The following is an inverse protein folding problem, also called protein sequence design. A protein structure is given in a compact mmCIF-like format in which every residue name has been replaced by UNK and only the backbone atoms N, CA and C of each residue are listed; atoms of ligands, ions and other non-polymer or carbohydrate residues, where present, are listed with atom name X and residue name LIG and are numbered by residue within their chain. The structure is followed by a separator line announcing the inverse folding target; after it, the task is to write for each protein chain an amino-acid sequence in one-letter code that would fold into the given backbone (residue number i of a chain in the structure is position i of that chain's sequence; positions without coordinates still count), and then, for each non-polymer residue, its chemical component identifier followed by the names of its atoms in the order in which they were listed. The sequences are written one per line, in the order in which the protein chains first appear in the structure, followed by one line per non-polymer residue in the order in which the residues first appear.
data_IF_435044810263
#
_entry.id   IF_435044810263
#
_cell.length_a   1.000
_cell.length_b   1.000
_cell.length_c   1.000
_cell.angle_alpha   90.00
_cell.angle_beta   90.00
_cell.angle_gamma   90.00
#
_symmetry.space_group_name_H-M   'P 1'
#
loop_
_entity.id
_entity.type
_entity.pdbx_description
1 polymer ?
#
# COMPACT_ATOMS: atom_id res chain seq x y z
N UNK A 1 4.52 -13.09 -0.66
CA UNK A 1 4.32 -11.51 -1.00
C UNK A 1 5.05 -11.17 0.12
N UNK A 2 5.90 -9.89 -0.19
CA UNK A 2 6.57 -9.08 0.93
C UNK A 2 5.37 -8.48 1.44
N UNK A 3 5.66 -7.82 2.57
CA UNK A 3 5.57 -6.87 3.71
C UNK A 3 3.87 -5.52 3.10
N UNK A 4 4.98 -5.00 1.86
CA UNK A 4 4.03 -3.94 1.00
C UNK A 4 2.68 -4.45 -0.07
N UNK A 5 3.18 -5.34 -0.22
CA UNK A 5 2.32 -6.24 -1.32
C UNK A 5 0.95 -6.83 -0.15
N UNK A 6 1.32 -7.62 0.73
CA UNK A 6 0.30 -7.48 1.57
C UNK A 6 -0.30 -6.57 1.93
N UNK A 7 -0.01 -5.13 2.52
CA UNK A 7 -0.85 -4.79 2.99
C UNK A 7 -1.61 -3.76 1.74
N UNK A 8 -1.06 -3.88 0.45
CA UNK A 8 -1.53 -3.38 -0.62
C UNK A 8 -3.16 -4.38 -0.68
N UNK A 9 -3.06 -5.40 -0.71
CA UNK A 9 -3.93 -6.40 -0.99
C UNK A 9 -5.24 -6.00 0.12
N UNK A 10 -4.50 -6.32 1.41
CA UNK A 10 -5.21 -6.04 2.75
C UNK A 10 -6.23 -4.44 2.33
N UNK A 11 -5.76 -3.30 1.73
CA UNK A 11 -6.52 -2.06 1.93
C UNK A 11 -7.61 -2.48 0.33
N UNK A 12 -6.75 -3.31 -0.73
CA UNK A 12 -7.81 -3.53 -1.53
C UNK A 12 -9.23 -4.12 -1.45
N UNK A 13 -8.96 -5.29 -0.28
CA UNK A 13 -10.08 -6.06 0.31
C UNK A 13 -10.67 -5.04 1.17
N UNK A 14 -10.33 -4.07 1.80
CA UNK A 14 -11.26 -3.08 2.46
C UNK A 14 -12.12 -1.72 1.60
N UNK A 15 -12.19 -2.34 0.26
CA UNK A 15 -12.42 -1.45 -1.14
C UNK A 15 -11.87 -0.40 -1.26
N UNK A 16 -10.74 -0.08 -1.04
CA UNK A 16 -9.78 1.07 -1.63
C UNK A 16 -9.00 0.68 -2.76
N UNK A 17 -9.16 1.43 -3.74
CA UNK A 17 -8.40 1.24 -5.37
C UNK A 17 -6.75 1.88 -5.59
N UNK A 18 -5.97 1.20 -6.16
CA UNK A 18 -5.17 1.61 -6.60
C UNK A 18 -4.37 3.13 -6.78
N UNK A 19 -5.60 3.86 -7.07
CA UNK A 19 -5.42 5.04 -7.41
C UNK A 19 -5.41 5.78 -6.45
N UNK A 20 -6.65 5.53 -5.27
CA UNK A 20 -6.91 5.86 -3.90
C UNK A 20 -5.66 5.98 -3.23
N UNK A 21 -4.77 4.41 -3.04
CA UNK A 21 -3.77 4.50 -2.62
C UNK A 21 -2.78 4.83 -2.92
N UNK A 22 -2.26 5.16 -3.87
CA UNK A 22 -1.46 6.14 -4.57
C UNK A 22 -1.40 7.57 -4.33
N UNK A 23 -2.71 8.33 -4.28
CA UNK A 23 -3.07 9.34 -3.90
C UNK A 23 -2.57 9.68 -2.34
N UNK A 24 -3.01 8.75 -1.82
CA UNK A 24 -2.76 9.09 0.02
C UNK A 24 -1.55 8.31 0.33
N UNK A 25 -0.33 7.94 -0.48
CA UNK A 25 0.75 7.68 -0.32
C UNK A 25 1.79 8.43 -1.21
N UNK A 26 1.14 9.51 -2.08
CA UNK A 26 1.74 10.18 -2.62
C UNK A 26 2.82 9.88 -3.74
N UNK A 27 1.83 8.87 -4.63
CA UNK A 27 3.10 8.24 -5.76
C UNK A 27 2.00 8.07 -7.21
N UNK A 28 2.05 7.17 -8.07
CA UNK A 28 1.76 6.93 -9.09
C UNK A 28 0.52 5.23 -8.87
N UNK A 29 -0.27 5.57 -9.74
CA UNK A 29 -1.12 4.37 -9.32
C UNK A 29 -0.51 3.33 -9.78
N UNK A 30 0.79 3.52 -11.33
CA UNK A 30 1.23 2.24 -11.55
C UNK A 30 2.36 1.67 -10.94
N UNK A 31 2.73 2.64 -9.63
CA UNK A 31 4.05 2.06 -8.55
C UNK A 31 3.18 1.50 -8.05
N UNK A 32 1.88 1.73 -7.38
CA UNK A 32 0.68 0.58 -6.60
C UNK A 32 0.71 -0.67 -7.40
N UNK A 33 0.50 -0.27 -8.54
CA UNK A 33 0.33 -1.82 -9.33
C UNK A 33 1.73 -2.97 -9.26
N UNK A 34 3.04 -2.07 -9.64
CA UNK A 34 4.38 -2.65 -10.01
C UNK A 34 3.78 -3.47 -8.14
N UNK A 35 4.13 -2.73 -7.58
CA UNK A 35 4.32 -2.89 -5.89
C UNK A 35 3.87 -4.14 -5.38
N UNK A 36 2.28 -3.87 -6.13
CA UNK A 36 1.48 -5.44 -5.65
C UNK A 36 1.50 -6.39 -6.52
N UNK A 37 2.19 -6.38 -7.91
CA UNK A 37 2.53 -7.66 -8.39
C UNK A 37 4.25 -7.91 -8.51
N UNK A 38 4.95 -7.41 -7.30
CA UNK A 38 6.25 -7.42 -6.33
C UNK A 38 7.52 -7.36 -7.69
N UNK A 39 6.87 -6.27 -9.07
CA UNK A 39 8.07 -5.97 -9.72
C UNK A 39 8.67 -4.58 -9.68
N UNK A 40 8.35 -4.13 -8.84
CA UNK A 40 9.44 -3.04 -8.52
C UNK A 40 10.58 -3.94 -6.91
N UNK A 41 10.76 -4.99 -7.17
CA UNK A 41 11.32 -5.52 -6.30
C UNK A 41 11.07 -5.29 -4.77
N UNK A 42 11.76 -5.55 -3.80
CA UNK A 42 11.81 -5.61 -1.76
C UNK A 42 11.90 -3.97 -1.90
N UNK A 43 12.13 -2.98 -2.74
CA UNK A 43 12.87 -1.76 -2.30
C UNK A 43 11.74 -0.62 -2.93
N UNK A 44 10.91 -0.46 -1.60
CA UNK A 44 10.01 0.74 -1.32
C UNK A 44 11.18 1.50 -1.18
N UNK A 45 10.97 3.51 -1.47
CA UNK A 45 11.47 4.24 -0.31
C UNK A 45 11.27 4.27 0.65
N UNK A 46 12.07 4.41 1.83
CA UNK A 46 11.24 4.69 3.32
C UNK A 46 10.32 5.25 3.59
N UNK A 47 10.24 7.09 2.55
CA UNK A 47 9.00 7.64 2.84
C UNK A 47 7.74 7.21 2.48
N UNK A 48 7.44 6.47 1.48
CA UNK A 48 6.49 5.91 0.64
C UNK A 48 6.18 4.62 1.70
N UNK A 49 7.38 3.99 2.30
CA UNK A 49 6.85 2.76 3.33
C UNK A 49 5.93 3.48 4.35
N UNK A 50 6.91 4.42 5.25
CA UNK A 50 5.88 5.12 5.89
C UNK A 50 4.53 5.20 5.61
N UNK A 51 4.19 6.08 4.69
CA UNK A 51 3.23 6.19 4.47
C UNK A 51 1.82 5.20 4.11
N UNK A 52 2.61 4.19 3.46
CA UNK A 52 1.65 2.77 3.38
C UNK A 52 1.27 2.05 4.65
N UNK A 53 2.06 2.43 5.48
CA UNK A 53 2.01 1.49 6.74
C UNK A 53 0.85 2.53 7.79
N UNK A 54 1.06 3.93 7.41
CA UNK A 54 -0.28 4.66 8.33
C UNK A 54 -1.69 4.68 7.58
N UNK A 55 -1.42 4.42 6.27
CA UNK A 55 -2.55 4.40 5.51
C UNK A 55 -3.22 2.44 6.06
N UNK A 56 -2.32 2.07 6.13
CA UNK A 56 -2.88 0.25 6.21
C UNK A 56 -3.30 -0.02 7.61
N UNK A 57 -2.61 1.25 9.05
CA UNK A 57 -2.69 0.66 9.97
C UNK A 57 -4.63 1.92 10.32
N UNK A 58 -4.49 2.79 9.18
CA UNK A 58 -5.73 3.46 9.62
C UNK A 58 -6.85 2.56 9.14
N UNK A 59 -6.62 1.78 8.25
CA UNK A 59 -7.77 1.25 8.10
C UNK A 59 -7.92 -0.35 8.80
N UNK A 60 -7.11 -0.61 9.65
CA UNK A 60 -6.96 -1.56 10.64
C UNK A 60 -8.25 -1.73 11.54
N UNK A 61 -8.76 -2.79 11.63
CA UNK A 61 -10.10 -2.85 12.81
C UNK A 61 -9.56 -2.30 14.08
N UNK A 62 -9.86 -1.43 14.50
CA UNK A 62 -9.14 -1.01 16.41
C UNK A 62 -9.67 -1.94 16.74
N UNK A 63 -8.66 -2.66 17.44
CA UNK A 63 -8.23 -3.47 18.29
C UNK A 63 -8.89 -2.96 19.90
N UNK A 64 -10.17 -3.21 20.22
CA UNK A 64 -11.24 -2.83 21.04
C UNK A 64 -9.83 -4.15 22.31
#
# INVERSE_FOLDING_TARGET
MNQWQTMISELREKGLTQTQIAAEIECSQNYVSDLERGVCGKRISYQLGKKLEALWEKHQPRKI
#
